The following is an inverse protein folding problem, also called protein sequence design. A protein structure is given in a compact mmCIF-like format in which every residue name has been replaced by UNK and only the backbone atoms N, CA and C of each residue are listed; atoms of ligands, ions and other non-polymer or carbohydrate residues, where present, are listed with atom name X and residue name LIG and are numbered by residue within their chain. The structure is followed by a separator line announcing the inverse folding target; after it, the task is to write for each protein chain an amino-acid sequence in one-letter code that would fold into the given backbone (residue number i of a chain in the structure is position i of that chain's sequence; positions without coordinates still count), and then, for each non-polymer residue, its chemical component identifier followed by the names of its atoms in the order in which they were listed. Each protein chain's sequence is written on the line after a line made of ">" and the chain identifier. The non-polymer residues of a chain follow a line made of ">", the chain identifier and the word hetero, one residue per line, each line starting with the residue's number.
data_IF_278122147295
#
_entry.id   IF_278122147295
#
_cell.length_a   1.000
_cell.length_b   1.000
_cell.length_c   1.000
_cell.angle_alpha   90.00
_cell.angle_beta   90.00
_cell.angle_gamma   90.00
#
_symmetry.space_group_name_H-M   'P 1'
#
loop_
_entity.id
_entity.type
_entity.pdbx_description
1 polymer ?
#
# COMPACT_ATOMS: atom_id res chain seq x y z
N UNK A 1 11.65 22.67 -9.85
CA UNK A 1 12.28 23.87 -9.63
C UNK A 1 11.66 24.41 -8.40
N UNK A 2 12.41 24.42 -7.09
CA UNK A 2 12.02 25.03 -5.84
C UNK A 2 10.71 25.45 -5.46
N UNK A 3 10.18 25.35 -4.04
CA UNK A 3 10.97 25.39 -2.78
C UNK A 3 9.47 24.84 -1.67
N UNK A 4 11.03 23.94 -0.82
CA UNK A 4 10.30 23.65 0.75
C UNK A 4 10.09 25.40 0.96
N UNK A 5 8.63 25.20 2.23
CA UNK A 5 8.19 25.68 3.29
C UNK A 5 8.56 25.39 4.37
N UNK A 6 9.53 25.72 5.20
CA UNK A 6 9.79 25.79 6.62
C UNK A 6 9.51 27.18 7.52
N UNK A 7 9.15 26.74 8.23
CA UNK A 7 8.45 27.41 9.20
C UNK A 7 8.42 26.68 11.03
N UNK A 8 9.24 26.54 11.63
CA UNK A 8 10.02 27.41 12.75
C UNK A 8 8.81 27.81 14.53
N UNK A 9 9.28 27.00 14.92
CA UNK A 9 10.49 27.34 16.69
C UNK A 9 9.60 28.31 17.41
N UNK A 10 8.75 27.46 18.38
CA UNK A 10 9.20 28.87 19.57
C UNK A 10 9.60 27.71 20.78
N UNK A 11 11.11 28.45 21.49
CA UNK A 11 11.51 28.15 22.73
C UNK A 11 11.16 29.21 23.65
N UNK A 12 11.02 28.65 24.73
CA UNK A 12 10.67 29.26 25.89
C UNK A 12 12.44 28.92 26.85
N UNK A 13 12.53 30.04 26.63
CA UNK A 13 13.87 30.38 27.51
C UNK A 13 13.11 30.20 29.20
N UNK A 14 13.58 29.65 30.16
CA UNK A 14 13.88 29.50 31.68
C UNK A 14 15.42 30.09 32.01
N UNK A 15 15.79 31.16 32.53
CA UNK A 15 17.07 31.60 33.10
C UNK A 15 16.58 30.68 34.55
N UNK A 16 17.95 30.59 35.48
CA UNK A 16 17.67 30.73 37.06
C UNK A 16 19.19 30.34 37.16
N UNK A 17 20.22 31.16 38.07
CA UNK A 17 20.99 31.39 38.18
C UNK A 17 21.37 30.62 39.84
N UNK A 18 21.80 29.68 39.81
CA UNK A 18 22.68 29.77 41.30
C UNK A 18 24.17 29.29 41.10
N UNK A 19 25.32 29.73 41.77
CA UNK A 19 26.42 29.61 42.78
C UNK A 19 27.01 27.98 42.76
N UNK A 20 27.92 28.44 42.13
CA UNK A 20 29.01 26.86 42.80
C UNK A 20 29.43 27.47 44.14
N UNK A 21 29.98 26.52 44.91
CA UNK A 21 31.02 26.52 45.62
C UNK A 21 32.17 25.64 45.05
N UNK A 22 33.26 25.69 45.16
CA UNK A 22 34.59 24.70 44.85
C UNK A 22 34.28 23.30 45.96
N UNK A 23 34.28 22.56 45.76
CA UNK A 23 34.91 20.95 46.79
C UNK A 23 35.96 20.32 45.60
N UNK A 24 37.28 20.14 46.19
CA UNK A 24 38.44 19.52 45.95
C UNK A 24 38.01 18.17 45.64
N UNK A 25 38.85 17.48 44.83
CA UNK A 25 39.37 16.13 44.64
C UNK A 25 38.73 14.72 45.70
N UNK A 26 38.01 14.07 44.66
CA UNK A 26 37.72 12.61 45.08
C UNK A 26 38.13 12.08 43.54
N UNK A 27 39.63 11.65 42.88
CA UNK A 27 39.06 11.00 41.76
C UNK A 27 38.36 9.68 41.51
N UNK A 28 37.19 9.80 41.03
CA UNK A 28 36.28 8.50 40.73
C UNK A 28 37.27 7.71 40.07
N UNK A 29 37.20 6.19 40.78
CA UNK A 29 37.65 4.97 39.77
C UNK A 29 37.24 5.44 38.69
N UNK A 30 37.81 4.82 37.51
CA UNK A 30 37.47 4.75 35.93
C UNK A 30 36.56 3.39 36.03
N UNK A 31 35.34 3.76 35.39
CA UNK A 31 34.58 2.45 35.43
C UNK A 31 35.13 1.00 34.79
N UNK A 32 36.20 0.63 34.96
CA UNK A 32 36.57 -0.71 34.42
C UNK A 32 36.72 -2.08 34.82
N UNK A 33 35.10 -2.27 35.95
CA UNK A 33 33.97 -3.28 36.88
C UNK A 33 33.03 -3.44 36.01
N UNK A 34 32.42 -2.28 35.57
CA UNK A 34 30.99 -2.95 34.69
C UNK A 34 31.06 -3.82 33.81
N UNK A 35 31.77 -3.63 32.46
CA UNK A 35 32.16 -4.51 31.33
C UNK A 35 32.12 -5.88 32.29
N UNK A 36 33.48 -6.58 32.88
CA UNK A 36 33.63 -7.42 33.52
C UNK A 36 32.04 -8.17 33.77
N UNK A 37 31.59 -7.61 34.73
CA UNK A 37 30.53 -8.18 35.44
C UNK A 37 29.31 -8.33 34.31
N UNK A 38 29.00 -7.94 33.68
CA UNK A 38 28.05 -8.04 32.15
C UNK A 38 28.27 -9.10 31.76
N UNK A 39 29.66 -9.53 31.18
CA UNK A 39 30.31 -10.83 30.73
C UNK A 39 29.52 -12.03 31.39
N UNK A 40 29.79 -11.91 32.74
CA UNK A 40 29.32 -13.66 33.71
C UNK A 40 28.19 -13.33 34.06
N UNK A 41 27.33 -12.53 33.53
CA UNK A 41 25.62 -13.23 33.82
C UNK A 41 24.88 -14.03 33.07
N UNK A 42 24.12 -14.96 33.74
CA UNK A 42 23.49 -15.79 32.68
C UNK A 42 22.38 -15.05 31.67
N UNK A 43 21.61 -15.73 30.79
CA UNK A 43 21.08 -15.43 30.15
C UNK A 43 19.88 -14.73 30.33
N UNK A 44 19.47 -15.93 31.62
CA UNK A 44 17.92 -14.95 32.70
C UNK A 44 18.75 -13.82 33.73
N UNK A 45 19.70 -13.30 33.65
CA UNK A 45 20.18 -12.65 34.69
C UNK A 45 20.49 -11.24 33.47
N UNK A 46 20.85 -11.57 32.64
CA UNK A 46 20.84 -10.48 31.68
C UNK A 46 20.33 -9.90 30.84
N UNK A 47 18.92 -10.73 31.00
CA UNK A 47 17.65 -10.33 30.33
C UNK A 47 16.76 -9.20 31.39
N UNK A 48 16.81 -9.83 32.58
CA UNK A 48 16.49 -9.44 33.88
C UNK A 48 17.13 -7.65 34.06
N UNK A 49 18.58 -7.90 33.99
CA UNK A 49 18.93 -6.28 33.63
C UNK A 49 18.54 -5.90 32.71
N UNK A 50 18.15 -6.06 31.33
CA UNK A 50 17.80 -5.40 30.36
C UNK A 50 16.32 -4.58 30.71
N UNK A 51 15.60 -5.42 31.32
CA UNK A 51 14.54 -5.50 32.19
C UNK A 51 14.16 -4.04 32.86
N UNK A 52 15.25 -4.16 34.00
CA UNK A 52 14.78 -3.48 34.77
C UNK A 52 15.66 -2.20 34.38
N UNK A 53 16.85 -2.31 33.88
CA UNK A 53 17.43 -1.29 33.69
C UNK A 53 16.97 -0.73 32.05
N UNK A 54 16.22 -0.70 31.53
CA UNK A 54 15.64 -0.27 30.17
C UNK A 54 16.59 0.76 29.89
N UNK A 55 16.81 1.68 30.25
CA UNK A 55 18.02 2.52 29.91
C UNK A 55 19.01 3.02 29.85
N UNK A 56 19.58 1.62 30.24
CA UNK A 56 21.42 1.19 30.49
C UNK A 56 21.83 0.76 28.84
N UNK A 57 22.45 1.46 28.44
CA UNK A 57 23.32 0.80 27.06
C UNK A 57 23.79 -0.19 27.39
N UNK A 58 24.63 -0.31 28.23
CA UNK A 58 25.51 -1.73 28.72
C UNK A 58 24.83 -2.90 28.38
N UNK A 59 23.56 -3.18 29.33
CA UNK A 59 23.04 -4.47 29.27
C UNK A 59 22.59 -4.30 27.86
N UNK A 60 22.25 -3.80 27.05
CA UNK A 60 21.14 -4.37 25.93
C UNK A 60 22.52 -4.51 24.71
N UNK A 61 23.54 -3.54 25.13
CA UNK A 61 24.90 -3.94 24.10
C UNK A 61 25.56 -5.25 24.22
N UNK A 62 25.39 -5.83 25.57
CA UNK A 62 25.90 -7.09 26.23
C UNK A 62 25.11 -7.87 25.06
N UNK A 63 23.37 -7.79 25.44
CA UNK A 63 22.25 -8.82 24.87
C UNK A 63 22.76 -9.05 23.25
N UNK A 64 22.88 -8.09 22.55
CA UNK A 64 23.03 -7.75 20.78
C UNK A 64 24.43 -8.77 21.00
N UNK A 65 25.65 -8.43 21.64
CA UNK A 65 26.63 -9.28 21.52
C UNK A 65 26.99 -10.80 21.35
N UNK A 66 25.53 -11.02 22.61
CA UNK A 66 25.91 -12.18 23.06
C UNK A 66 24.28 -13.25 21.67
N UNK A 67 23.40 -12.15 21.40
CA UNK A 67 22.34 -13.40 21.03
C UNK A 67 22.24 -12.74 19.11
N UNK A 68 22.60 -11.40 19.04
CA UNK A 68 23.02 -11.45 16.98
C UNK A 68 22.70 -12.83 16.08
N UNK A 69 24.20 -12.84 16.53
CA UNK A 69 24.48 -14.41 15.83
C UNK A 69 23.21 -15.74 15.85
N UNK A 70 22.45 -16.16 16.84
CA UNK A 70 21.31 -16.74 16.81
C UNK A 70 20.45 -16.31 16.06
N UNK A 71 20.18 -14.64 16.40
CA UNK A 71 18.76 -13.71 16.03
C UNK A 71 18.76 -13.68 14.12
N UNK A 72 20.34 -13.78 13.48
CA UNK A 72 20.57 -13.63 12.04
C UNK A 72 20.18 -15.16 11.43
N UNK A 73 20.72 -16.41 12.35
CA UNK A 73 20.99 -17.61 11.99
C UNK A 73 19.61 -18.06 11.55
N UNK A 74 18.73 -17.55 12.72
CA UNK A 74 16.87 -17.89 12.73
C UNK A 74 15.84 -16.92 11.68
N UNK A 75 16.66 -15.39 11.28
CA UNK A 75 15.89 -14.92 10.08
C UNK A 75 16.37 -15.65 8.86
N UNK A 76 17.42 -16.05 9.11
CA UNK A 76 18.05 -16.74 7.42
C UNK A 76 17.43 -17.79 7.24
N UNK A 77 17.51 -18.76 8.20
CA UNK A 77 16.51 -20.15 7.96
C UNK A 77 14.93 -19.43 7.62
N UNK A 78 14.13 -18.77 8.52
CA UNK A 78 13.10 -18.77 8.43
C UNK A 78 12.41 -17.99 6.74
N UNK A 79 13.64 -16.99 6.73
CA UNK A 79 13.37 -16.51 5.33
C UNK A 79 13.81 -17.93 3.87
N UNK A 80 14.65 -18.61 4.11
CA UNK A 80 14.49 -19.51 3.65
C UNK A 80 13.63 -21.02 3.43
N UNK A 81 12.94 -21.23 4.44
CA UNK A 81 11.72 -21.15 5.21
C UNK A 81 10.21 -20.98 4.41
N UNK A 82 10.24 -19.57 3.89
CA UNK A 82 9.19 -18.97 3.12
C UNK A 82 9.29 -18.41 2.05
N UNK A 83 10.82 -19.05 1.05
CA UNK A 83 10.57 -19.38 -0.16
C UNK A 83 11.68 -18.44 -0.60
N UNK A 84 12.46 -17.39 0.39
CA UNK A 84 13.10 -16.46 -0.41
C UNK A 84 14.52 -17.18 -0.78
N UNK A 85 14.97 -16.91 -1.65
CA UNK A 85 16.63 -17.79 -2.18
C UNK A 85 17.67 -17.39 -1.18
N UNK A 86 19.19 -17.68 -1.60
CA UNK A 86 19.74 -17.47 -0.54
C UNK A 86 20.50 -15.94 -0.74
N UNK A 87 20.51 -15.77 -2.08
CA UNK A 87 21.40 -15.13 -3.34
C UNK A 87 20.27 -13.63 -2.77
N UNK A 88 18.79 -13.31 -2.84
CA UNK A 88 18.29 -12.65 -2.29
C UNK A 88 18.12 -11.96 -0.65
N UNK A 89 18.43 -12.66 0.14
CA UNK A 89 18.80 -12.51 1.56
C UNK A 89 20.28 -11.44 1.64
N UNK A 90 19.96 -10.19 1.44
CA UNK A 90 20.90 -8.97 1.56
C UNK A 90 21.20 -8.81 3.23
N UNK A 91 22.47 -8.16 3.46
CA UNK A 91 22.62 -7.54 4.35
C UNK A 91 21.26 -6.30 5.22
N UNK A 92 20.91 -5.72 4.34
CA UNK A 92 20.14 -5.01 4.88
C UNK A 92 18.53 -4.89 5.32
N UNK A 93 18.11 -6.38 3.96
CA UNK A 93 17.02 -7.19 4.35
C UNK A 93 17.37 -7.60 5.51
N UNK A 94 18.04 -8.15 6.39
CA UNK A 94 18.70 -8.74 7.52
C UNK A 94 18.40 -7.49 8.42
N UNK A 95 19.00 -6.82 8.82
CA UNK A 95 18.93 -5.45 9.16
C UNK A 95 17.66 -4.63 9.23
N UNK A 96 16.61 -4.83 8.37
CA UNK A 96 15.36 -4.10 8.11
C UNK A 96 14.65 -4.79 9.15
N UNK A 97 14.37 -6.61 8.97
CA UNK A 97 13.97 -7.45 9.88
C UNK A 97 14.24 -7.54 11.50
N UNK A 98 15.80 -7.26 11.66
CA UNK A 98 16.34 -7.17 13.42
C UNK A 98 15.92 -5.91 14.03
N UNK A 99 15.89 -4.51 12.89
CA UNK A 99 15.33 -3.37 13.78
C UNK A 99 13.69 -3.39 14.25
N UNK A 100 12.94 -4.02 13.34
CA UNK A 100 11.62 -4.65 13.48
C UNK A 100 11.73 -5.69 14.87
N UNK A 101 12.29 -6.41 15.08
CA UNK A 101 12.56 -7.54 16.21
C UNK A 101 12.76 -6.67 16.98
N UNK A 102 13.91 -5.70 17.51
CA UNK A 102 14.13 -4.79 18.32
C UNK A 102 13.15 -3.53 18.63
N UNK A 103 12.48 -3.10 17.39
CA UNK A 103 11.11 -1.85 17.85
C UNK A 103 10.15 -2.93 18.77
N UNK A 104 10.13 -4.27 18.04
CA UNK A 104 8.96 -5.20 19.21
C UNK A 104 9.47 -5.31 20.64
N UNK A 105 10.67 -6.09 20.36
CA UNK A 105 10.97 -6.73 21.88
C UNK A 105 11.30 -5.06 22.90
N UNK A 106 11.69 -3.75 22.56
CA UNK A 106 11.55 -2.76 23.39
C UNK A 106 10.72 -2.22 23.07
N UNK A 107 9.56 -2.33 22.67
CA UNK A 107 8.34 -1.49 22.56
C UNK A 107 7.46 -2.09 23.19
N UNK A 108 6.95 -3.62 23.30
CA UNK A 108 5.70 -4.23 23.69
C UNK A 108 5.98 -4.68 25.34
N UNK A 109 6.64 -4.45 25.92
CA UNK A 109 7.11 -5.48 26.51
C UNK A 109 7.28 -7.22 26.81
N UNK A 110 7.39 -7.41 25.40
CA UNK A 110 7.89 -8.84 25.38
C UNK A 110 8.95 -9.84 26.30
N UNK A 111 9.77 -8.79 26.45
CA UNK A 111 10.93 -9.21 27.39
C UNK A 111 10.68 -9.65 28.82
N UNK A 112 9.17 -8.64 29.04
CA UNK A 112 8.92 -9.11 30.92
C UNK A 112 8.22 -10.25 30.60
N UNK A 113 7.39 -10.33 29.95
CA UNK A 113 6.92 -12.26 29.72
C UNK A 113 8.35 -13.34 29.52
N UNK A 114 9.86 -12.78 29.02
CA UNK A 114 10.35 -13.52 28.65
C UNK A 114 10.67 -14.05 29.97
N UNK A 115 10.70 -13.43 30.75
CA UNK A 115 11.15 -13.76 32.11
C UNK A 115 10.44 -15.38 32.57
N UNK A 116 9.59 -15.05 32.59
CA UNK A 116 8.53 -16.81 32.88
C UNK A 116 8.83 -18.04 32.18
N UNK A 117 9.59 -17.62 30.97
CA UNK A 117 9.91 -18.85 30.14
C UNK A 117 11.51 -19.36 30.87
N UNK A 118 11.29 -20.97 30.85
CA UNK A 118 12.05 -21.78 31.10
C UNK A 118 13.36 -21.73 30.25
N UNK A 119 13.24 -21.74 28.85
CA UNK A 119 13.87 -21.72 28.19
C UNK A 119 13.95 -20.21 27.08
N UNK A 120 15.30 -19.61 27.66
CA UNK A 120 14.49 -18.04 27.49
C UNK A 120 15.05 -17.99 25.27
N UNK A 121 16.22 -18.95 25.12
CA UNK A 121 17.06 -18.89 23.67
C UNK A 121 15.68 -19.19 22.66
N UNK A 122 15.10 -20.52 23.08
CA UNK A 122 13.63 -21.31 22.48
C UNK A 122 12.17 -20.20 22.40
N UNK A 123 12.25 -19.28 23.45
CA UNK A 123 11.04 -18.49 23.15
C UNK A 123 11.87 -17.32 22.30
N UNK A 124 13.22 -16.92 22.10
CA UNK A 124 13.91 -15.84 21.58
C UNK A 124 13.74 -16.07 20.26
N UNK A 125 13.97 -17.39 19.53
CA UNK A 125 13.56 -18.43 17.98
C UNK A 125 12.97 -18.19 17.95
N UNK A 126 11.42 -18.60 18.75
CA UNK A 126 9.80 -18.62 18.41
C UNK A 126 9.82 -16.80 18.16
N UNK A 127 9.78 -16.19 19.05
CA UNK A 127 9.59 -14.74 18.56
C UNK A 127 10.53 -13.93 17.12
N UNK A 128 11.81 -14.48 16.84
CA UNK A 128 11.79 -14.26 15.57
C UNK A 128 11.24 -14.62 14.13
N UNK A 129 11.20 -16.21 14.37
CA UNK A 129 10.58 -16.55 14.01
C UNK A 129 9.20 -16.05 13.45
N UNK A 130 8.15 -15.70 14.13
CA UNK A 130 7.23 -15.17 14.05
C UNK A 130 7.52 -13.64 13.82
N UNK A 131 8.24 -12.56 13.92
CA UNK A 131 8.09 -11.52 13.07
C UNK A 131 8.82 -11.54 11.95
N UNK A 132 9.57 -12.36 11.31
CA UNK A 132 9.87 -12.75 10.20
C UNK A 132 8.86 -13.26 9.00
N UNK A 133 7.63 -13.90 9.95
CA UNK A 133 6.71 -14.51 9.04
C UNK A 133 6.12 -13.45 8.77
N UNK A 134 5.33 -12.45 10.01
CA UNK A 134 4.62 -11.03 9.87
C UNK A 134 5.47 -10.04 9.37
N UNK A 135 6.94 -9.86 9.08
CA UNK A 135 7.31 -9.15 7.99
C UNK A 135 7.43 -9.18 6.82
N UNK A 136 7.03 -11.07 6.87
CA UNK A 136 7.16 -11.68 5.26
C UNK A 136 5.55 -11.49 4.50
N UNK A 137 4.54 -11.01 5.69
CA UNK A 137 2.96 -11.18 4.89
C UNK A 137 2.81 -9.53 4.94
N UNK A 138 3.74 -8.58 5.81
CA UNK A 138 3.38 -7.19 5.45
C UNK A 138 3.92 -6.77 4.24
N UNK A 139 4.91 -7.13 3.84
CA UNK A 139 5.65 -7.07 2.54
C UNK A 139 5.12 -7.64 1.77
N UNK A 140 3.93 -8.62 1.50
CA UNK A 140 3.36 -9.43 0.75
C UNK A 140 2.00 -8.44 0.55
N UNK A 141 1.26 -7.60 1.96
CA UNK A 141 1.01 -6.93 1.59
C UNK A 141 0.76 -5.70 1.06
N UNK A 142 1.99 -5.10 1.39
CA UNK A 142 2.62 -3.17 1.15
C UNK A 142 3.10 -3.64 -0.17
N UNK A 143 3.74 -4.54 -0.31
CA UNK A 143 4.39 -4.56 -1.97
C UNK A 143 3.00 -5.88 -2.62
N UNK A 144 2.37 -5.23 -3.19
CA UNK A 144 0.95 -5.32 -3.68
C UNK A 144 1.22 -6.99 -3.82
N UNK A 145 0.06 -7.66 -2.78
CA UNK A 145 0.17 -9.11 -3.42
C UNK A 145 -0.25 -9.89 -4.64
N UNK A 146 -0.31 -8.90 -5.71
CA UNK A 146 -0.67 -8.82 -6.81
C UNK A 146 0.78 -8.49 -8.03
N UNK A 147 1.83 -8.38 -7.26
CA UNK A 147 3.08 -7.76 -7.91
C UNK A 147 3.85 -9.51 -7.45
N UNK A 148 3.83 -9.99 -5.85
CA UNK A 148 4.42 -10.80 -5.32
C UNK A 148 3.69 -12.13 -6.43
N UNK A 149 2.21 -11.96 -6.32
CA UNK A 149 1.17 -13.43 -7.79
C UNK A 149 2.09 -13.25 -8.90
N UNK A 150 2.03 -11.79 -9.05
CA UNK A 150 2.79 -11.84 -10.62
C UNK A 150 4.45 -12.24 -11.07
N UNK A 151 5.03 -12.19 -9.60
CA UNK A 151 6.56 -12.46 -9.34
C UNK A 151 7.12 -13.94 -9.78
N UNK A 152 6.01 -14.69 -9.21
CA UNK A 152 6.65 -16.04 -8.80
C UNK A 152 6.39 -16.88 -10.13
N UNK A 153 5.12 -15.95 -11.53
CA UNK A 153 5.72 -16.65 -12.72
C UNK A 153 6.51 -15.90 -13.77
N UNK A 154 7.12 -14.99 -13.57
CA UNK A 154 7.91 -14.09 -14.30
C UNK A 154 9.21 -15.01 -14.75
N UNK A 155 9.15 -14.71 -15.89
CA UNK A 155 10.47 -15.83 -16.37
C UNK A 155 11.43 -14.01 -16.76
N UNK A 156 12.20 -14.32 -16.69
CA UNK A 156 13.23 -13.17 -16.76
C UNK A 156 13.35 -11.95 -18.79
N UNK A 157 12.84 -11.35 -18.72
CA UNK A 157 12.81 -10.91 -20.18
C UNK A 157 13.89 -10.48 -20.99
N UNK A 158 15.49 -11.32 -19.94
CA UNK A 158 16.99 -11.51 -21.09
C UNK A 158 16.30 -12.79 -21.02
N UNK A 159 15.70 -13.82 -20.56
CA UNK A 159 15.59 -14.78 -21.09
C UNK A 159 15.44 -15.27 -22.76
N UNK A 160 16.40 -16.29 -22.92
CA UNK A 160 15.91 -16.53 -24.70
C UNK A 160 14.41 -17.48 -25.08
N UNK A 161 14.09 -16.98 -25.84
CA UNK A 161 12.81 -17.82 -26.52
C UNK A 161 12.95 -19.24 -27.08
N UNK A 162 14.35 -19.11 -26.92
CA UNK A 162 14.77 -20.20 -27.52
C UNK A 162 15.86 -21.09 -26.59
N UNK A 163 16.14 -22.66 -26.92
CA UNK A 163 17.77 -22.77 -26.51
C UNK A 163 19.09 -22.87 -26.57
N UNK A 164 18.86 -21.70 -27.45
CA UNK A 164 20.10 -21.57 -27.97
C UNK A 164 20.42 -19.84 -27.44
N UNK A 165 21.72 -19.73 -27.19
CA UNK A 165 21.98 -18.38 -26.69
C UNK A 165 21.34 -17.51 -27.42
N UNK A 166 21.68 -17.28 -28.51
CA UNK A 166 21.56 -16.61 -29.54
C UNK A 166 20.19 -16.30 -29.98
N UNK A 167 19.13 -16.74 -29.14
CA UNK A 167 18.20 -16.66 -29.74
C UNK A 167 17.62 -14.84 -29.07
N UNK A 168 16.08 -15.12 -30.32
CA UNK A 168 15.82 -13.71 -29.72
C UNK A 168 14.94 -13.66 -28.10
N UNK A 169 15.49 -12.58 -27.28
CA UNK A 169 15.13 -12.70 -25.23
C UNK A 169 13.37 -12.37 -25.82
N UNK A 170 13.29 -12.58 -24.65
CA UNK A 170 11.33 -12.00 -24.47
C UNK A 170 11.24 -10.82 -24.86
N UNK A 171 12.42 -9.54 -23.64
CA UNK A 171 11.83 -8.39 -23.92
C UNK A 171 12.49 -7.96 -25.79
N UNK A 172 12.56 -8.60 -26.61
CA UNK A 172 13.01 -8.25 -28.04
C UNK A 172 11.36 -8.89 -28.94
N UNK A 173 10.80 -9.40 -28.02
CA UNK A 173 9.42 -9.35 -28.33
C UNK A 173 8.19 -8.71 -27.71
N UNK A 174 8.69 -7.98 -26.57
CA UNK A 174 7.45 -7.05 -26.45
C UNK A 174 7.95 -5.26 -26.86
N UNK A 175 6.61 -5.59 -27.90
CA UNK A 175 6.96 -4.14 -28.60
C UNK A 175 6.18 -3.38 -27.27
N UNK A 176 6.61 -2.28 -27.25
CA UNK A 176 5.51 -1.12 -25.87
C UNK A 176 4.50 -1.17 -27.54
N UNK A 177 3.46 -1.02 -26.66
CA UNK A 177 2.39 -0.63 -27.40
C UNK A 177 2.56 0.53 -27.75
N UNK A 178 3.08 0.98 -29.22
CA UNK A 178 3.73 1.95 -30.15
C UNK A 178 2.43 3.28 -29.27
N UNK A 179 2.61 3.92 -28.43
CA UNK A 179 1.87 5.17 -28.20
C UNK A 179 2.05 6.22 -29.19
N UNK A 180 0.60 5.86 -29.97
CA UNK A 180 0.62 6.72 -31.28
C UNK A 180 1.29 8.39 -31.62
N UNK A 181 2.84 8.32 -31.15
CA UNK A 181 3.74 9.45 -31.24
C UNK A 181 3.82 9.49 -32.49
N UNK A 182 3.05 9.20 -33.79
CA UNK A 182 3.28 9.58 -34.88
C UNK A 182 2.85 11.52 -34.82
N UNK A 183 3.66 11.95 -35.43
CA UNK A 183 2.91 13.84 -34.80
C UNK A 183 1.62 14.10 -35.20
N UNK A 184 1.38 13.56 -36.39
CA UNK A 184 -0.26 13.67 -36.76
C UNK A 184 -1.09 13.39 -35.27
N UNK A 185 -1.19 11.89 -35.04
CA UNK A 185 -2.12 11.30 -33.85
C UNK A 185 -2.00 11.65 -32.83
N UNK A 186 -0.25 12.53 -31.74
CA UNK A 186 -0.49 13.40 -31.07
C UNK A 186 -1.29 15.02 -31.67
N UNK A 187 -1.55 15.77 -32.62
CA UNK A 187 -2.15 16.50 -33.08
C UNK A 187 -3.95 16.34 -33.23
N UNK A 188 -4.24 15.16 -33.64
CA UNK A 188 -5.45 14.78 -33.45
C UNK A 188 -6.23 14.34 -32.34
N UNK A 189 -5.22 14.06 -31.51
CA UNK A 189 -5.37 13.77 -30.10
C UNK A 189 -5.71 14.66 -29.07
N UNK A 190 -4.83 16.01 -29.40
CA UNK A 190 -5.38 17.28 -29.01
C UNK A 190 -6.60 18.12 -29.57
N UNK A 191 -6.33 18.19 -30.67
CA UNK A 191 -7.52 18.90 -31.53
C UNK A 191 -8.60 18.03 -30.91
N UNK A 192 -8.78 16.88 -31.01
CA UNK A 192 -9.93 16.02 -30.19
C UNK A 192 -10.42 16.43 -28.96
N UNK A 193 -8.99 16.44 -27.80
CA UNK A 193 -9.51 16.89 -26.49
C UNK A 193 -10.31 18.31 -26.30
N UNK A 194 -9.24 19.22 -27.11
CA UNK A 194 -9.98 20.88 -27.74
C UNK A 194 -11.44 20.77 -27.99
N UNK A 195 -12.29 20.03 -29.09
CA UNK A 195 -13.04 19.68 -29.35
C UNK A 195 -14.12 18.78 -28.19
N UNK A 196 -13.53 18.21 -28.13
CA UNK A 196 -14.95 17.83 -26.50
C UNK A 196 -14.86 18.99 -25.03
N UNK A 197 -13.68 19.24 -24.81
CA UNK A 197 -13.29 20.39 -23.75
C UNK A 197 -14.66 21.98 -24.29
N UNK A 198 -14.99 22.20 -26.03
CA UNK A 198 -15.34 23.00 -26.32
C UNK A 198 -16.80 23.13 -26.05
N UNK A 199 -16.80 21.82 -26.63
CA UNK A 199 -18.31 21.03 -26.29
C UNK A 199 -18.72 20.91 -25.37
N UNK A 200 -18.35 20.03 -24.33
CA UNK A 200 -18.90 21.05 -22.62
C UNK A 200 -19.05 21.95 -22.37
N UNK A 201 -18.17 23.22 -22.55
CA UNK A 201 -18.52 24.53 -22.35
C UNK A 201 -19.65 24.94 -23.48
N UNK A 202 -19.99 24.36 -24.48
CA UNK A 202 -21.53 24.60 -25.09
C UNK A 202 -22.42 23.88 -24.78
N UNK A 203 -22.59 23.57 -23.80
CA UNK A 203 -23.80 22.71 -23.50
C UNK A 203 -24.15 23.34 -22.45
N UNK A 204 -25.70 23.37 -22.59
CA UNK A 204 -27.36 24.11 -21.68
C UNK A 204 -26.37 24.28 -20.25
N UNK A 205 -26.70 25.16 -19.45
CA UNK A 205 -25.57 25.65 -18.45
C UNK A 205 -26.18 24.25 -17.29
N UNK A 206 -27.42 23.97 -17.19
CA UNK A 206 -27.97 23.30 -16.25
C UNK A 206 -27.30 21.72 -16.84
N UNK A 207 -27.02 21.14 -17.67
CA UNK A 207 -26.76 20.37 -18.44
C UNK A 207 -25.02 19.76 -18.13
N UNK A 208 -24.24 21.43 -18.38
CA UNK A 208 -23.35 21.06 -18.02
C UNK A 208 -22.67 21.33 -16.85
N UNK A 209 -23.19 22.20 -15.96
CA UNK A 209 -23.08 21.70 -14.58
C UNK A 209 -23.46 20.51 -13.61
N UNK A 210 -24.10 19.94 -14.07
CA UNK A 210 -24.52 18.29 -13.82
C UNK A 210 -23.26 17.63 -14.18
N UNK A 211 -23.00 17.47 -15.89
CA UNK A 211 -21.56 16.54 -16.18
C UNK A 211 -20.43 16.90 -15.15
N UNK A 212 -20.43 18.60 -15.05
CA UNK A 212 -18.82 19.01 -14.18
C UNK A 212 -19.04 18.32 -12.78
N UNK A 213 -20.14 18.75 -12.18
CA UNK A 213 -20.39 17.76 -10.50
C UNK A 213 -20.29 16.51 -11.04
N UNK A 214 -20.76 15.64 -12.26
CA UNK A 214 -20.88 14.32 -11.93
C UNK A 214 -19.20 14.14 -12.40
N UNK A 215 -18.34 14.56 -12.87
CA UNK A 215 -16.76 13.89 -12.89
C UNK A 215 -16.03 14.86 -12.05
N UNK A 216 -16.44 15.21 -10.98
CA UNK A 216 -15.83 16.33 -10.22
C UNK A 216 -14.94 15.56 -9.33
N UNK A 217 -15.01 13.96 -9.40
CA UNK A 217 -13.84 13.52 -8.86
C UNK A 217 -12.91 13.54 -9.21
N UNK A 218 -12.83 13.72 -11.06
CA UNK A 218 -11.79 13.30 -11.66
C UNK A 218 -11.41 14.84 -12.20
N UNK A 219 -12.30 15.77 -12.74
CA UNK A 219 -11.93 17.00 -12.58
C UNK A 219 -12.96 18.11 -11.50
N UNK A 220 -11.94 18.76 -11.06
CA UNK A 220 -12.06 19.64 -9.90
C UNK A 220 -13.18 20.58 -10.27
N UNK A 221 -13.94 21.25 -9.89
CA UNK A 221 -14.71 22.49 -10.15
C UNK A 221 -14.11 23.28 -10.03
N UNK A 222 -13.55 24.13 -11.04
CA UNK A 222 -13.30 25.85 -11.25
C UNK A 222 -14.15 26.96 -10.21
N UNK A 223 -13.25 28.20 -9.96
CA UNK A 223 -13.78 28.94 -8.96
C UNK A 223 -14.90 29.56 -9.30
N UNK A 224 -15.06 29.42 -11.15
CA UNK A 224 -16.13 30.35 -11.84
C UNK A 224 -17.41 29.58 -12.14
N UNK A 225 -17.52 27.83 -11.67
CA UNK A 225 -18.11 27.03 -11.70
C UNK A 225 -18.90 26.93 -10.30
N UNK A 226 -17.92 26.89 -9.27
CA UNK A 226 -18.37 27.42 -7.77
C UNK A 226 -19.18 28.45 -7.44
N UNK A 227 -19.14 29.77 -7.91
CA UNK A 227 -19.56 30.78 -7.83
C UNK A 227 -20.97 31.00 -8.92
N UNK A 228 -21.09 30.32 -9.77
CA UNK A 228 -22.43 29.70 -11.03
C UNK A 228 -23.19 29.33 -9.85
N UNK A 229 -22.69 27.90 -9.36
CA UNK A 229 -23.49 27.27 -7.99
C UNK A 229 -24.17 28.24 -7.12
N UNK A 230 -23.55 28.98 -6.51
CA UNK A 230 -23.47 29.90 -5.76
C UNK A 230 -24.58 30.76 -6.28
N UNK A 231 -23.99 31.65 -7.09
CA UNK A 231 -25.76 32.80 -7.65
C UNK A 231 -26.90 31.57 -7.93
N UNK A 232 -26.78 30.47 -8.09
CA UNK A 232 -28.01 29.69 -9.05
C UNK A 232 -28.79 29.31 -7.39
N UNK A 233 -27.89 29.14 -6.15
CA UNK A 233 -28.67 29.00 -5.03
C UNK A 233 -28.96 30.29 -3.93
N UNK A 234 -28.27 31.34 -4.67
CA UNK A 234 -28.19 32.52 -3.49
C UNK A 234 -27.58 31.90 -2.14
N UNK A 235 -26.52 31.29 -2.17
CA UNK A 235 -25.87 31.43 -0.71
C UNK A 235 -24.20 31.56 -1.27
N UNK A 236 -23.57 31.40 -0.20
CA UNK A 236 -22.11 31.62 -0.52
C UNK A 236 -21.30 30.97 -0.94
N UNK A 237 -20.06 31.30 -1.79
CA UNK A 237 -19.18 30.19 -2.54
C UNK A 237 -18.93 29.57 -1.69
N UNK A 238 -18.30 30.00 -0.34
CA UNK A 238 -17.77 29.33 0.70
C UNK A 238 -18.59 28.08 1.17
N UNK A 239 -19.68 28.19 0.75
CA UNK A 239 -20.57 27.06 1.55
C UNK A 239 -20.59 26.31 0.39
N UNK A 240 -20.68 26.31 -0.98
CA UNK A 240 -20.66 25.29 -2.17
C UNK A 240 -19.59 25.03 -2.30
N UNK A 241 -17.99 25.67 -1.45
CA UNK A 241 -17.68 24.90 -1.84
C UNK A 241 -16.91 23.72 -0.53
N UNK A 242 -17.28 24.21 0.92
CA UNK A 242 -17.48 23.14 1.88
C UNK A 242 -18.48 21.68 1.50
N UNK A 243 -19.24 22.33 0.88
CA UNK A 243 -20.38 20.95 0.50
C UNK A 243 -19.53 20.13 -0.74
N UNK A 244 -18.34 20.76 -1.71
CA UNK A 244 -18.40 20.26 -2.37
C UNK A 244 -16.97 19.02 -2.17
N UNK A 245 -15.97 19.52 -1.10
CA UNK A 245 -15.01 18.98 -0.22
C UNK A 245 -16.19 17.64 0.26
N UNK A 246 -17.02 17.86 0.94
CA UNK A 246 -17.58 17.00 2.07
C UNK A 246 -17.87 15.96 0.64
N UNK A 247 -18.54 16.17 -0.61
CA UNK A 247 -18.96 14.91 -1.31
C UNK A 247 -17.46 13.62 -1.76
N UNK A 248 -16.10 15.05 -1.90
CA UNK A 248 -15.40 14.62 -2.62
C UNK A 248 -14.45 13.37 -1.79
N UNK A 249 -14.36 13.90 -0.19
CA UNK A 249 -14.19 13.14 0.71
C UNK A 249 -15.04 11.62 0.94
N UNK A 250 -16.57 12.01 0.62
CA UNK A 250 -17.16 11.10 0.28
C UNK A 250 -16.38 9.95 -0.93
N UNK A 251 -16.31 10.22 -2.02
CA UNK A 251 -16.13 9.44 -2.92
C UNK A 251 -14.26 9.02 -2.85
N UNK A 252 -13.80 9.59 -2.23
CA UNK A 252 -12.05 9.21 -1.85
C UNK A 252 -12.60 7.51 -1.09
N UNK A 253 -13.24 7.85 0.08
CA UNK A 253 -13.44 6.77 0.74
C UNK A 253 -14.60 5.56 -0.05
N UNK A 254 -15.22 5.68 -1.03
CA UNK A 254 -15.71 4.89 -2.14
C UNK A 254 -14.65 5.02 -2.86
N UNK A 255 -13.52 5.43 -3.29
CA UNK A 255 -12.57 4.86 -4.24
C UNK A 255 -11.47 4.01 -3.84
N UNK A 256 -11.62 4.41 -2.55
CA UNK A 256 -10.24 3.42 -1.76
C UNK A 256 -10.90 2.04 -1.60
N UNK A 257 -11.99 1.78 -1.36
CA UNK A 257 -13.30 0.92 -1.13
C UNK A 257 -13.03 -0.30 -2.65
N UNK A 258 -13.24 0.91 -3.78
CA UNK A 258 -13.20 0.18 -5.20
C UNK A 258 -11.83 -0.42 -5.43
N UNK A 259 -10.62 0.58 -4.88
CA UNK A 259 -8.97 -0.37 -5.59
C UNK A 259 -8.97 -1.45 -4.18
N UNK A 260 -8.85 -1.49 -3.13
CA UNK A 260 -9.10 -2.54 -2.37
C UNK A 260 -9.92 -3.50 -3.16
N UNK A 261 -10.94 -3.62 -3.57
CA UNK A 261 -11.83 -4.52 -3.95
C UNK A 261 -11.63 -5.58 -5.58
N UNK A 262 -10.83 -4.48 -6.29
CA UNK A 262 -9.66 -4.27 -7.63
C UNK A 262 -8.43 -5.23 -7.15
N UNK A 263 -7.84 -5.25 -6.26
CA UNK A 263 -6.72 -5.56 -5.98
C UNK A 263 -7.10 -7.16 -5.27
N UNK A 264 -8.12 -7.13 -4.58
CA UNK A 264 -8.43 -8.31 -4.91
C UNK A 264 -8.70 -9.49 -5.28
N UNK A 265 -9.62 -9.15 -6.20
CA UNK A 265 -10.09 -9.28 -7.44
C UNK A 265 -9.31 -9.82 -8.09
N UNK A 266 -7.46 -9.42 -8.53
CA UNK A 266 -6.70 -9.40 -9.28
C UNK A 266 -5.61 -10.63 -8.63
N UNK A 267 -5.60 -10.45 -6.91
CA UNK A 267 -5.20 -11.49 -6.33
C UNK A 267 -5.85 -13.07 -6.64
N UNK A 268 -6.72 -13.07 -5.61
CA UNK A 268 -7.82 -13.69 -6.27
C UNK A 268 -7.43 -14.82 -8.15
N UNK A 269 -7.51 -13.79 -9.13
CA UNK A 269 -6.90 -14.27 -10.65
C UNK A 269 -6.16 -15.22 -10.63
N UNK A 270 -4.60 -14.25 -10.04
CA UNK A 270 -3.64 -15.25 -10.03
C UNK A 270 -3.52 -16.14 -9.56
N UNK A 271 -4.35 -16.41 -8.40
CA UNK A 271 -4.69 -17.40 -7.81
C UNK A 271 -4.95 -18.39 -8.67
N UNK A 272 -6.00 -18.43 -9.46
CA UNK A 272 -6.80 -19.38 -10.26
C UNK A 272 -6.18 -19.23 -11.35
N UNK A 273 -5.16 -18.57 -11.79
CA UNK A 273 -4.20 -18.70 -13.08
C UNK A 273 -3.06 -19.65 -12.62
N UNK A 274 -2.67 -19.82 -11.51
CA UNK A 274 -2.01 -21.17 -10.91
C UNK A 274 -2.80 -22.37 -11.11
N UNK A 275 -4.08 -22.69 -10.04
CA UNK A 275 -4.74 -23.59 -9.92
C UNK A 275 -5.00 -24.09 -11.54
N UNK A 276 -5.42 -23.78 -12.49
CA UNK A 276 -5.39 -23.87 -14.00
C UNK A 276 -4.08 -24.13 -14.20
N UNK A 277 -2.76 -24.03 -14.48
CA UNK A 277 -1.27 -24.05 -14.37
C UNK A 277 -1.26 -25.62 -13.35
N UNK A 278 -1.51 -25.75 -12.72
CA UNK A 278 -1.12 -26.78 -11.35
C UNK A 278 -1.91 -27.73 -12.33
N UNK A 279 -3.18 -27.53 -12.75
CA UNK A 279 -4.45 -28.82 -13.45
C UNK A 279 -3.91 -29.19 -14.81
N UNK A 280 -2.99 -28.28 -15.16
CA UNK A 280 -2.33 -28.59 -16.75
C UNK A 280 -1.12 -29.67 -16.82
N UNK A 281 -0.49 -28.93 -16.05
CA UNK A 281 1.01 -29.80 -15.54
C UNK A 281 0.40 -31.29 -14.97
N UNK A 282 -1.03 -31.56 -13.91
CA UNK A 282 -1.42 -32.76 -12.85
C UNK A 282 -1.48 -33.40 -14.55
N UNK A 283 -2.40 -33.16 -15.44
CA UNK A 283 -2.99 -33.66 -16.77
C UNK A 283 -1.99 -34.22 -17.42
N UNK A 284 -0.99 -33.38 -17.95
CA UNK A 284 0.06 -34.57 -18.11
C UNK A 284 0.30 -35.31 -18.03
N UNK A 285 0.68 -35.24 -16.71
CA UNK A 285 1.18 -36.33 -15.80
C UNK A 285 0.52 -37.70 -16.02
N UNK A 286 1.18 -38.72 -16.77
CA UNK A 286 0.29 -40.21 -16.70
C UNK A 286 0.26 -40.73 -15.25
N UNK A 287 0.77 -40.11 -14.40
CA UNK A 287 0.80 -41.01 -13.05
C UNK A 287 -0.06 -40.14 -11.92
N UNK A 288 -0.92 -38.75 -12.28
CA UNK A 288 -1.88 -38.25 -11.52
C UNK A 288 -2.92 -39.03 -11.33
N UNK A 289 -3.15 -39.47 -10.74
CA UNK A 289 -4.46 -40.16 -10.25
C UNK A 289 -5.77 -39.64 -10.69
N UNK A 290 -6.65 -39.35 -11.07
CA UNK A 290 -8.45 -38.94 -11.49
C UNK A 290 -8.68 -38.26 -10.65
N UNK A 291 -8.99 -38.59 -9.22
CA UNK A 291 -9.81 -38.28 -7.97
C UNK A 291 -8.78 -36.60 -8.10
N UNK A 292 -7.42 -36.43 -7.57
CA UNK A 292 -6.70 -35.48 -7.24
C UNK A 292 -7.22 -34.42 -8.75
N UNK A 293 -7.12 -34.96 -9.73
CA UNK A 293 -7.53 -33.98 -10.92
C UNK A 293 -8.95 -33.32 -10.49
N UNK A 294 -9.79 -34.49 -10.40
CA UNK A 294 -11.51 -33.94 -10.00
C UNK A 294 -11.13 -32.73 -8.77
N UNK A 295 -10.71 -33.31 -7.47
CA UNK A 295 -10.99 -32.36 -6.56
C UNK A 295 -10.06 -30.80 -7.15
N UNK A 296 -9.21 -31.15 -7.88
CA UNK A 296 -8.59 -30.05 -8.18
C UNK A 296 -9.19 -28.99 -9.24
N UNK A 297 -10.77 -29.22 -10.04
CA UNK A 297 -11.34 -28.86 -10.89
C UNK A 297 -12.36 -28.02 -10.26
N UNK A 298 -12.45 -29.26 -8.79
CA UNK A 298 -13.60 -28.69 -8.24
C UNK A 298 -13.54 -27.30 -7.81
N UNK A 299 -11.73 -27.07 -7.09
CA UNK A 299 -11.04 -26.32 -6.21
C UNK A 299 -11.29 -25.01 -7.20
N UNK A 300 -10.85 -25.20 -8.81
CA UNK A 300 -11.19 -24.02 -9.51
C UNK A 300 -12.10 -23.89 -9.57
N UNK A 301 -13.31 -24.35 -9.95
CA UNK A 301 -14.68 -23.70 -9.91
C UNK A 301 -15.17 -23.14 -8.95
N UNK A 302 -14.87 -23.17 -7.56
CA UNK A 302 -15.30 -22.91 -6.65
C UNK A 302 -14.87 -21.24 -6.71
N UNK A 303 -13.06 -21.31 -7.12
CA UNK A 303 -12.41 -20.50 -7.08
C UNK A 303 -13.06 -19.12 -7.96
N UNK A 304 -13.22 -19.33 -9.17
CA UNK A 304 -14.00 -18.53 -10.36
C UNK A 304 -15.11 -18.31 -10.15
N UNK A 305 -16.09 -18.78 -9.27
CA UNK A 305 -17.67 -18.97 -8.63
C UNK A 305 -17.47 -17.49 -7.33
N UNK A 306 -16.57 -17.47 -6.94
CA UNK A 306 -16.04 -16.42 -5.82
C UNK A 306 -15.21 -15.01 -6.28
N UNK A 307 -14.51 -15.16 -7.55
CA UNK A 307 -14.22 -14.04 -8.08
C UNK A 307 -15.46 -12.88 -8.94
N UNK A 308 -16.08 -13.99 -10.07
CA UNK A 308 -17.23 -13.28 -10.12
C UNK A 308 -18.15 -12.78 -8.99
N UNK A 309 -18.61 -13.45 -8.10
CA UNK A 309 -19.13 -12.14 -6.99
C UNK A 309 -18.17 -11.47 -6.80
N UNK A 310 -16.92 -11.08 -6.99
CA UNK A 310 -15.86 -10.41 -6.09
C UNK A 310 -16.17 -9.08 -6.98
N UNK A 311 -16.02 -9.68 -8.27
CA UNK A 311 -16.33 -8.33 -9.73
C UNK A 311 -17.55 -8.01 -9.69
N UNK A 312 -18.91 -8.64 -9.40
CA UNK A 312 -19.93 -8.51 -9.22
C UNK A 312 -20.38 -7.42 -8.28
N UNK A 313 -19.76 -7.30 -6.67
CA UNK A 313 -19.58 -6.32 -6.04
C UNK A 313 -18.65 -5.28 -6.33
N UNK A 314 -17.62 -5.48 -7.40
CA UNK A 314 -16.77 -4.09 -7.00
C UNK A 314 -17.50 -3.20 -8.67
N UNK A 315 -18.35 -3.94 -9.38
CA UNK A 315 -18.63 -3.02 -10.47
C UNK A 315 -20.24 -2.41 -10.04
N UNK A 316 -20.52 -2.40 -8.79
CA UNK A 316 -21.31 -1.71 -8.19
C UNK A 316 -20.88 -0.87 -6.85
N UNK A 317 -19.70 -0.26 -6.67
CA UNK A 317 -18.75 0.45 -5.87
C UNK A 317 -18.77 1.90 -7.13
N UNK A 318 -19.92 2.74 -6.99
CA UNK A 318 -20.11 4.11 -7.65
C UNK A 318 -19.00 5.02 -7.47
N UNK A 319 -18.16 5.04 -7.78
CA UNK A 319 -17.13 6.56 -7.59
C UNK A 319 -17.66 7.44 -7.98
N UNK A 320 -18.79 8.04 -7.94
CA UNK A 320 -19.88 9.08 -8.84
C UNK A 320 -20.69 9.48 -7.43
N UNK A 321 -20.79 11.21 -7.55
CA UNK A 321 -21.58 11.57 -6.66
C UNK A 321 -23.03 11.07 -7.65
N UNK A 322 -24.08 10.63 -6.37
CA UNK A 322 -25.43 10.38 -6.57
C UNK A 322 -26.21 11.34 -7.17
N UNK A 323 -27.38 10.96 -7.61
CA UNK A 323 -28.08 11.94 -8.20
C UNK A 323 -28.58 13.12 -7.15
N UNK A 324 -28.60 12.90 -5.68
CA UNK A 324 -29.41 13.09 -4.56
C UNK A 324 -28.13 14.48 -4.40
N UNK A 325 -26.49 14.01 -4.38
CA UNK A 325 -25.85 14.85 -4.04
C UNK A 325 -25.97 15.85 -5.16
N UNK A 326 -25.99 15.42 -6.52
CA UNK A 326 -25.68 16.13 -7.40
C UNK A 326 -27.24 17.35 -7.67
N UNK A 327 -28.00 17.04 -6.93
CA UNK A 327 -29.28 18.09 -6.31
C UNK A 327 -29.22 18.60 -5.61
N UNK A 328 -29.13 18.21 -4.80
CA UNK A 328 -28.36 18.88 -3.57
C UNK A 328 -27.40 19.99 -3.57
N UNK A 329 -26.49 19.92 -4.21
CA UNK A 329 -25.41 21.06 -4.38
C UNK A 329 -25.93 21.83 -5.40
N UNK A 330 -26.41 21.95 -6.58
CA UNK A 330 -27.43 22.51 -7.77
C UNK A 330 -28.28 23.21 -7.38
N UNK A 331 -29.11 23.04 -6.03
CA UNK A 331 -29.95 23.55 -5.63
C UNK A 331 -31.57 23.59 -6.23
N UNK A 332 -31.43 22.26 -6.77
CA UNK A 332 -32.65 21.61 -7.35
C UNK A 332 -33.70 20.81 -6.42
N UNK A 333 -34.90 21.06 -6.65
CA UNK A 333 -35.66 20.51 -5.60
C UNK A 333 -35.77 19.34 -6.02
N UNK A 334 -35.46 18.45 -4.86
CA UNK A 334 -35.74 16.70 -4.41
C UNK A 334 -37.11 16.29 -5.09
N UNK A 335 -38.09 16.89 -5.41
CA UNK A 335 -38.79 16.02 -6.89
C UNK A 335 -38.64 16.36 -8.37
N UNK A 336 -37.62 17.16 -8.27
CA UNK A 336 -37.12 17.43 -10.09
C UNK A 336 -35.23 16.60 -9.78
N UNK A 337 -35.14 15.90 -8.96
CA UNK A 337 -33.99 15.25 -8.90
C UNK A 337 -33.84 13.79 -9.98
N UNK A 338 -35.06 13.46 -10.69
CA UNK A 338 -35.05 12.27 -11.49
C UNK A 338 -34.60 12.92 -12.80
N UNK A 339 -34.68 14.12 -13.10
CA UNK A 339 -33.95 14.63 -13.82
C UNK A 339 -32.63 14.68 -14.01
N UNK A 340 -32.01 14.73 -12.89
CA UNK A 340 -30.54 14.29 -13.17
C UNK A 340 -29.79 13.47 -14.43
N UNK A 341 -30.86 12.24 -14.14
CA UNK A 341 -30.70 11.21 -15.22
C UNK A 341 -30.85 11.73 -16.68
N UNK A 342 -31.75 12.45 -16.90
CA UNK A 342 -32.34 13.39 -18.18
C UNK A 342 -31.06 14.05 -18.63
N UNK A 343 -31.22 15.20 -17.83
CA UNK A 343 -29.82 15.77 -18.10
C UNK A 343 -28.55 15.43 -18.54
N UNK A 344 -28.11 14.35 -17.61
CA UNK A 344 -26.72 13.32 -18.04
C UNK A 344 -27.26 13.28 -19.44
N UNK A 345 -28.15 12.22 -19.64
CA UNK A 345 -28.65 11.22 -20.79
C UNK A 345 -28.52 12.48 -22.14
N UNK A 346 -29.18 13.80 -22.29
CA UNK A 346 -29.21 14.86 -22.95
C UNK A 346 -27.53 15.42 -23.12
N UNK A 347 -26.60 15.29 -22.01
CA UNK A 347 -25.60 16.12 -22.30
C UNK A 347 -24.33 15.14 -23.25
N UNK A 348 -25.01 13.90 -22.43
CA UNK A 348 -24.03 12.77 -23.11
C UNK A 348 -24.24 12.42 -24.81
N UNK A 349 -25.54 12.55 -24.60
CA UNK A 349 -26.49 12.45 -26.10
C UNK A 349 -25.64 13.59 -27.31
N UNK A 350 -25.45 14.82 -26.75
CA UNK A 350 -25.01 16.13 -27.58
C UNK A 350 -23.39 16.28 -27.63
N UNK A 351 -22.56 15.45 -26.67
CA UNK A 351 -21.32 14.99 -27.00
C UNK A 351 -21.30 13.99 -28.14
N UNK A 352 -21.96 13.00 -27.97
CA UNK A 352 -21.58 11.88 -29.01
C UNK A 352 -21.95 12.37 -30.18
N UNK A 353 -22.48 13.28 -30.52
CA UNK A 353 -22.63 13.80 -31.57
C UNK A 353 -21.81 14.56 -32.25
N UNK A 354 -20.54 15.00 -31.45
CA UNK A 354 -19.47 15.62 -31.52
C UNK A 354 -18.15 14.37 -32.16
N UNK A 355 -18.48 13.26 -31.59
CA UNK A 355 -17.29 12.36 -31.83
C UNK A 355 -17.97 11.16 -33.17
N UNK A 356 -18.51 12.11 -34.37
CA UNK A 356 -18.66 11.76 -35.35
C UNK A 356 -18.43 12.70 -36.15
#
# INVERSE_FOLDING_TARGET
>A
MVLYKLCGTHSKIRKQNSKEPHLQILSNPKPQNSQTVVKNLTDVELIRCCVENGSSDIYWKAFYQRFNRLIDKRILKTLLYVGIPLNAVTQDLTDEISFILIEKIHGKKLFKKALNHTNFRAWLLTVVRNVVLDWNRAKKSQKNAFAYAMEIGKKSLEEPIGSDEKSARLVDTISAPEEFDLPDGKIQKTHHYDTLLRAVKNLPDIQRLVLKVKMMFYISLEKEEILEIASMRSVSPLKISREVDAILSSLEKKNEKYEHQQNMIAIKFTFLERLHYKFYEMEKNLNTSPNKLKELKKEIAEKTKQLEKMRNMSQKINVYPTAGEIAQLLGIAKAKQKNIGIWLYRARKTLNHIEL
#
